data_IF_806588754428
#
_entry.id   IF_806588754428
#
_cell.length_a   1.000
_cell.length_b   1.000
_cell.length_c   1.000
_cell.angle_alpha   90.00
_cell.angle_beta   90.00
_cell.angle_gamma   90.00
#
_symmetry.space_group_name_H-M   'P 1'
#
loop_
_entity.id
_entity.type
_entity.pdbx_description
1 polymer ?
#
# COMPACT_ATOMS: atom_id res chain seq x y z
N UNK A 1 -25.25 0.59 6.69
CA UNK A 1 -23.47 0.14 6.43
C UNK A 1 -23.59 -0.35 4.80
N UNK A 2 -24.45 -0.82 4.10
CA UNK A 2 -23.94 -0.74 2.54
C UNK A 2 -23.86 0.44 1.90
N UNK A 3 -24.17 1.80 2.40
CA UNK A 3 -23.51 2.96 1.63
C UNK A 3 -23.07 3.68 1.55
N UNK A 4 -21.61 2.75 1.38
CA UNK A 4 -20.24 2.88 1.47
C UNK A 4 -19.74 1.97 0.21
N UNK A 5 -21.06 1.52 -0.24
CA UNK A 5 -20.76 0.87 -1.33
C UNK A 5 -21.67 1.27 -2.97
N UNK A 6 -22.03 2.70 -2.54
CA UNK A 6 -22.87 3.55 -3.03
C UNK A 6 -21.54 4.72 -4.02
N UNK A 7 -21.49 4.57 -5.31
CA UNK A 7 -20.37 5.20 -5.81
C UNK A 7 -20.37 6.50 -5.67
N UNK A 8 -21.36 7.40 -5.50
CA UNK A 8 -21.97 8.88 -5.44
C UNK A 8 -21.30 9.36 -4.17
N UNK A 9 -22.11 8.16 -3.08
CA UNK A 9 -21.17 8.67 -1.99
C UNK A 9 -19.64 8.74 -1.87
N UNK A 10 -18.87 7.74 -2.11
CA UNK A 10 -17.62 7.83 -2.30
C UNK A 10 -17.15 8.69 -2.89
N UNK A 11 -17.80 9.34 -4.12
CA UNK A 11 -17.52 10.52 -4.82
C UNK A 11 -17.29 11.68 -4.21
N UNK A 12 -18.57 11.78 -3.32
CA UNK A 12 -18.32 13.14 -2.93
C UNK A 12 -17.90 13.11 -1.41
N UNK A 13 -17.37 12.48 -0.82
CA UNK A 13 -16.50 12.02 0.19
C UNK A 13 -15.25 12.65 -0.37
N UNK A 14 -14.70 11.84 -1.50
CA UNK A 14 -13.30 12.77 -2.11
C UNK A 14 -13.35 13.83 -2.43
N UNK A 15 -14.52 13.88 -3.22
CA UNK A 15 -14.18 15.57 -4.00
C UNK A 15 -14.15 16.51 -2.80
N UNK A 16 -14.95 16.60 -1.71
CA UNK A 16 -15.30 17.28 -0.85
C UNK A 16 -13.62 17.02 0.48
N UNK A 17 -12.82 16.01 0.26
CA UNK A 17 -11.58 16.07 0.86
C UNK A 17 -10.76 16.82 -0.42
N UNK A 18 -10.65 16.63 -1.21
CA UNK A 18 -9.35 17.03 -2.14
C UNK A 18 -10.12 18.71 -2.06
N UNK A 19 -11.04 19.38 -2.30
CA UNK A 19 -11.21 20.78 -2.42
C UNK A 19 -11.17 21.21 -1.30
N UNK A 20 -11.86 20.73 -0.09
CA UNK A 20 -11.32 21.33 1.32
C UNK A 20 -9.59 21.35 1.54
N UNK A 21 -8.74 20.73 1.13
CA UNK A 21 -7.51 20.86 1.46
C UNK A 21 -7.19 21.95 0.08
N UNK A 22 -7.49 21.68 -0.74
CA UNK A 22 -6.90 22.78 -2.25
C UNK A 22 -7.01 24.32 -1.52
N UNK A 23 -8.62 24.10 -1.30
CA UNK A 23 -9.02 25.62 -0.64
C UNK A 23 -8.70 26.18 0.28
N UNK A 24 -7.99 25.12 1.61
CA UNK A 24 -7.57 25.69 2.81
C UNK A 24 -6.13 26.42 2.56
N UNK A 25 -5.45 25.59 1.36
CA UNK A 25 -3.60 25.89 0.86
C UNK A 25 -3.90 26.81 0.42
N UNK A 26 -5.11 27.73 -0.54
CA UNK A 26 -5.31 28.81 -1.27
C UNK A 26 -5.86 29.60 -0.23
N UNK A 27 -6.51 29.84 0.75
CA UNK A 27 -6.46 30.79 1.83
C UNK A 27 -5.73 30.68 2.63
N UNK A 28 -4.78 29.77 2.77
CA UNK A 28 -3.46 30.31 3.93
C UNK A 28 -2.35 30.81 2.81
N UNK A 29 -2.36 30.80 2.01
CA UNK A 29 -1.15 31.66 0.53
C UNK A 29 -1.79 32.64 0.23
N UNK A 30 -2.97 33.36 0.51
CA UNK A 30 -3.48 34.49 0.10
C UNK A 30 -3.23 35.39 1.45
N UNK A 31 -2.69 35.11 2.78
CA UNK A 31 -2.37 35.52 3.99
C UNK A 31 -0.90 35.89 3.87
N UNK A 32 -0.03 35.27 3.11
CA UNK A 32 1.25 35.50 2.74
C UNK A 32 1.49 37.43 1.82
N UNK A 33 1.96 38.46 2.19
CA UNK A 33 2.62 39.37 1.43
C UNK A 33 3.06 38.49 -0.15
N UNK A 34 4.53 37.95 0.23
CA UNK A 34 5.07 37.41 -0.75
C UNK A 34 4.46 35.87 -1.07
N UNK A 35 4.18 35.76 -2.55
CA UNK A 35 3.21 34.22 -2.29
C UNK A 35 4.17 33.34 -3.00
N UNK A 36 5.45 33.43 -3.00
CA UNK A 36 6.79 32.38 -3.18
C UNK A 36 6.95 32.51 -2.13
N UNK A 37 7.06 32.87 -1.17
CA UNK A 37 7.66 32.72 0.83
C UNK A 37 6.45 31.73 0.90
N UNK A 38 5.12 32.31 0.77
CA UNK A 38 4.02 31.39 1.19
C UNK A 38 4.06 30.40 0.81
N UNK A 39 4.16 29.89 -0.70
CA UNK A 39 4.43 28.52 -1.12
C UNK A 39 5.19 27.67 -0.73
N UNK A 40 6.61 28.65 -0.50
CA UNK A 40 7.58 27.71 0.50
C UNK A 40 7.53 27.19 1.54
N UNK A 41 7.05 27.82 2.42
CA UNK A 41 6.31 27.54 3.78
C UNK A 41 5.20 26.44 3.36
N UNK A 42 4.31 26.52 2.62
CA UNK A 42 3.07 25.55 2.84
C UNK A 42 3.15 24.29 1.55
N UNK A 43 4.58 23.76 1.09
CA UNK A 43 4.68 23.04 0.54
C UNK A 43 4.51 21.43 1.24
N UNK A 44 4.44 21.08 2.32
CA UNK A 44 3.73 19.95 2.97
C UNK A 44 2.06 19.78 2.63
N UNK A 45 1.64 21.12 3.35
CA UNK A 45 0.33 21.20 2.32
C UNK A 45 -0.25 20.52 1.35
N UNK A 46 0.42 21.51 0.38
CA UNK A 46 0.98 21.34 -0.74
C UNK A 46 0.55 20.36 -1.60
N UNK A 47 1.25 19.42 -0.90
CA UNK A 47 1.58 18.02 -1.34
C UNK A 47 0.61 16.87 -0.99
N UNK A 48 0.28 17.37 -0.05
CA UNK A 48 -1.09 16.66 0.91
C UNK A 48 -2.37 16.74 0.11
N UNK A 49 -2.49 18.20 -0.43
CA UNK A 49 -3.70 18.29 -0.98
C UNK A 49 -3.22 17.78 -2.49
N UNK A 50 -2.45 17.99 -3.08
CA UNK A 50 -2.11 17.34 -4.48
C UNK A 50 -2.32 15.80 -4.11
N UNK A 51 -1.72 15.04 -3.44
CA UNK A 51 -2.19 13.47 -3.46
C UNK A 51 -3.26 13.67 -3.26
N UNK A 52 -4.46 14.11 -2.34
CA UNK A 52 -5.85 13.86 -2.57
C UNK A 52 -6.13 13.96 -3.33
N UNK A 53 -6.13 15.02 -4.95
CA UNK A 53 -6.64 14.92 -5.75
C UNK A 53 -5.78 14.17 -6.84
N UNK A 54 -5.05 13.95 -6.83
CA UNK A 54 -4.86 12.31 -7.59
C UNK A 54 -5.02 11.19 -7.00
N UNK A 55 -5.48 10.84 -5.31
CA UNK A 55 -6.35 9.84 -5.03
C UNK A 55 -8.12 9.85 -5.81
N UNK A 56 -8.42 10.68 -5.40
CA UNK A 56 -10.05 11.02 -6.44
C UNK A 56 -10.14 10.81 -7.54
N UNK A 57 -8.68 11.20 -8.89
CA UNK A 57 -8.56 11.17 -9.87
C UNK A 57 -8.77 9.33 -10.33
N UNK A 58 -7.98 8.24 -9.30
CA UNK A 58 -7.52 7.13 -9.35
C UNK A 58 -8.79 6.53 -9.11
N UNK A 59 -9.70 6.62 -7.31
CA UNK A 59 -10.96 6.72 -7.22
C UNK A 59 -12.11 6.44 -8.30
N UNK A 60 -12.24 7.60 -8.77
CA UNK A 60 -12.95 8.23 -10.12
C UNK A 60 -13.04 7.25 -11.11
N UNK A 61 -11.80 7.26 -11.34
CA UNK A 61 -11.65 6.33 -13.14
C UNK A 61 -11.82 4.37 -12.69
N UNK A 62 -11.31 4.08 -11.52
CA UNK A 62 -11.85 2.87 -11.03
C UNK A 62 -13.70 2.64 -10.75
N UNK A 63 -14.36 3.41 -10.39
CA UNK A 63 -15.76 3.23 -10.18
C UNK A 63 -16.23 3.36 -11.75
N UNK A 64 -15.53 4.45 -12.65
CA UNK A 64 -16.10 4.57 -14.17
C UNK A 64 -15.60 3.32 -14.98
N UNK A 65 -14.66 2.95 -14.71
CA UNK A 65 -14.28 1.44 -15.15
C UNK A 65 -15.04 0.16 -15.00
N UNK A 66 -15.44 -0.43 -13.16
CA UNK A 66 -16.18 -0.87 -13.15
C UNK A 66 -18.07 -0.64 -14.00
N UNK A 67 -17.87 0.37 -13.60
CA UNK A 67 -19.78 0.69 -14.36
C UNK A 67 -20.35 0.67 -15.71
N UNK A 68 -18.80 0.27 -17.02
CA UNK A 68 -18.42 -0.21 -18.43
C UNK A 68 -19.07 -1.68 -17.85
N UNK A 69 -19.16 -2.25 -19.22
CA UNK A 69 -19.06 -3.51 -19.43
C UNK A 69 -18.15 -4.16 -19.30
N UNK A 70 -17.72 -5.25 -18.63
CA UNK A 70 -16.59 -6.24 -17.65
C UNK A 70 -17.65 -7.91 -18.45
N UNK A 71 -16.84 -8.05 -19.44
CA UNK A 71 -17.20 -9.81 -19.90
C UNK A 71 -16.77 -10.89 -18.35
N UNK A 72 -17.28 -11.83 -17.97
CA UNK A 72 -16.67 -13.07 -17.76
C UNK A 72 -17.63 -12.99 -16.27
N UNK A 73 -18.26 -14.00 -15.91
CA UNK A 73 -19.10 -14.51 -14.47
C UNK A 73 -18.32 -14.03 -13.11
N UNK A 74 -19.08 -13.41 -12.49
CA UNK A 74 -18.03 -13.12 -11.30
C UNK A 74 -17.18 -12.05 -11.36
N UNK A 75 -16.15 -11.67 -12.48
CA UNK A 75 -15.22 -10.33 -12.64
C UNK A 75 -15.73 -9.04 -12.36
N UNK A 76 -16.68 -8.32 -12.59
CA UNK A 76 -17.15 -7.42 -12.42
C UNK A 76 -17.67 -7.40 -10.92
N UNK A 77 -17.81 -8.13 -9.97
CA UNK A 77 -17.98 -8.45 -8.35
C UNK A 77 -16.82 -8.64 -7.56
N UNK A 78 -15.62 -9.17 -8.16
CA UNK A 78 -14.30 -9.05 -7.38
C UNK A 78 -13.37 -7.61 -8.13
N UNK A 79 -13.87 -7.06 -8.83
CA UNK A 79 -13.14 -5.94 -9.34
C UNK A 79 -13.72 -4.80 -8.79
N UNK A 80 -15.19 -4.83 -8.83
CA UNK A 80 -16.18 -4.11 -7.40
C UNK A 80 -15.34 -3.96 -6.59
N UNK A 81 -15.27 -5.58 -5.28
CA UNK A 81 -14.23 -5.44 -4.31
C UNK A 81 -13.13 -4.77 -4.35
N UNK A 82 -12.24 -4.79 -5.26
CA UNK A 82 -10.79 -4.07 -4.95
C UNK A 82 -11.10 -2.61 -5.02
N UNK A 83 -12.18 -2.07 -6.01
CA UNK A 83 -12.43 -0.80 -6.05
C UNK A 83 -13.10 0.09 -4.67
N UNK A 84 -13.89 -0.32 -4.16
CA UNK A 84 -14.32 0.09 -3.07
C UNK A 84 -12.88 -0.28 -1.29
N UNK A 85 -12.33 -1.61 -1.75
CA UNK A 85 -11.58 -2.09 -0.42
C UNK A 85 -10.04 -0.99 -0.97
N UNK A 86 -9.77 -0.43 -2.16
CA UNK A 86 -8.87 0.74 -2.78
C UNK A 86 -9.69 1.97 -2.10
N UNK A 87 -10.72 2.72 -2.02
CA UNK A 87 -11.34 3.73 -1.58
C UNK A 87 -11.58 3.70 0.31
N UNK A 88 -11.84 2.80 0.74
CA UNK A 88 -12.29 2.48 1.68
C UNK A 88 -10.74 2.31 2.57
N UNK A 89 -10.06 1.75 2.20
CA UNK A 89 -8.46 1.72 2.42
C UNK A 89 -7.81 3.06 2.79
N UNK A 90 -8.35 3.83 1.55
CA UNK A 90 -7.57 5.29 1.56
C UNK A 90 -8.60 6.32 2.89
N UNK A 91 -9.51 6.09 2.73
CA UNK A 91 -10.48 6.74 3.48
C UNK A 91 -10.29 6.52 5.30
N UNK A 92 -9.96 5.09 5.32
CA UNK A 92 -9.15 5.04 6.74
C UNK A 92 -7.82 5.43 6.70
N UNK A 93 -6.95 5.55 6.45
CA UNK A 93 -5.44 5.54 5.96
C UNK A 93 -5.34 7.10 6.30
N UNK A 94 -6.39 8.02 5.83
CA UNK A 94 -6.53 9.54 5.80
C UNK A 94 -7.64 10.21 6.27
N UNK A 95 -8.24 9.53 7.60
CA UNK A 95 -9.21 9.83 8.39
C UNK A 95 -9.62 11.28 8.64
N UNK A 96 -8.25 11.43 9.33
CA UNK A 96 -8.28 13.12 9.79
C UNK A 96 -9.21 14.16 8.62
N UNK A 97 -8.10 13.98 7.03
CA UNK A 97 -8.66 15.16 6.69
C UNK A 97 -10.66 14.96 5.90
N UNK A 98 -11.10 13.54 5.60
CA UNK A 98 -11.81 13.50 5.99
C UNK A 98 -13.43 14.20 6.86
N UNK A 99 -12.68 13.84 8.08
CA UNK A 99 -13.60 14.17 9.42
C UNK A 99 -13.10 15.73 9.31
N UNK A 100 -11.92 16.37 8.86
CA UNK A 100 -11.92 18.00 8.63
C UNK A 100 -12.94 18.47 7.70
N UNK A 101 -13.63 18.08 6.61
CA UNK A 101 -14.85 18.28 5.60
C UNK A 101 -16.23 18.43 6.19
N UNK A 102 -16.41 17.73 7.67
CA UNK A 102 -17.74 17.72 7.80
C UNK A 102 -18.53 16.89 7.38
N UNK A 103 -17.97 16.12 6.25
CA UNK A 103 -18.96 15.59 4.80
C UNK A 103 -19.16 14.24 5.91
N UNK A 104 -17.88 13.64 6.48
CA UNK A 104 -18.14 12.35 7.20
C UNK A 104 -17.68 12.69 8.38
N UNK A 105 -18.69 12.11 9.24
CA UNK A 105 -18.69 11.86 10.72
C UNK A 105 -18.30 10.80 11.27
N UNK A 106 -17.60 10.95 12.34
CA UNK A 106 -16.72 9.63 13.07
C UNK A 106 -17.90 8.18 13.39
N UNK A 107 -19.06 8.16 13.34
CA UNK A 107 -19.90 7.18 13.32
C UNK A 107 -19.91 6.70 11.50
N UNK A 108 -20.00 7.13 10.44
CA UNK A 108 -19.78 6.94 9.08
C UNK A 108 -18.57 6.45 8.91
N UNK A 109 -17.42 6.96 9.60
CA UNK A 109 -15.91 6.50 9.31
C UNK A 109 -15.73 5.14 9.65
N UNK A 110 -16.58 4.53 11.30
CA UNK A 110 -16.39 3.35 12.04
C UNK A 110 -17.43 2.57 10.78
N UNK A 111 -18.34 2.81 10.16
CA UNK A 111 -19.55 2.39 9.63
C UNK A 111 -18.07 1.50 8.17
N UNK A 112 -17.47 2.81 7.49
CA UNK A 112 -16.56 2.54 6.40
C UNK A 112 -15.76 1.54 6.85
N UNK A 113 -15.06 1.68 8.03
CA UNK A 113 -13.99 0.52 8.10
C UNK A 113 -14.38 -0.81 8.56
N UNK A 114 -15.81 -1.13 8.99
CA UNK A 114 -16.58 -2.57 9.04
C UNK A 114 -16.57 -2.78 7.89
N UNK A 115 -17.37 -2.11 6.79
CA UNK A 115 -17.47 -2.14 5.49
C UNK A 115 -16.00 -3.17 4.76
N UNK A 116 -15.06 -2.02 5.09
CA UNK A 116 -13.79 -2.57 4.80
C UNK A 116 -13.37 -3.89 4.98
N UNK A 117 -13.65 -4.13 6.38
CA UNK A 117 -12.98 -5.77 6.32
C UNK A 117 -14.21 -6.68 6.29
N UNK A 118 -15.38 -6.36 6.20
CA UNK A 118 -16.27 -7.38 5.47
C UNK A 118 -16.02 -7.40 3.93
N UNK A 119 -15.23 -6.38 3.26
CA UNK A 119 -15.17 -6.81 1.77
C UNK A 119 -13.48 -7.68 1.76
N UNK A 120 -12.43 -7.41 2.80
CA UNK A 120 -11.41 -8.62 2.80
C UNK A 120 -11.38 -9.54 2.91
N UNK A 121 -13.14 -9.98 3.87
CA UNK A 121 -13.55 -11.67 3.88
C UNK A 121 -14.00 -11.89 2.89
N UNK A 122 -14.70 -11.56 1.87
CA UNK A 122 -15.25 -11.50 0.72
C UNK A 122 -14.32 -11.75 -0.40
N UNK A 123 -13.21 -10.76 -0.26
CA UNK A 123 -11.99 -11.17 -1.19
C UNK A 123 -10.83 -12.14 -0.74
N UNK A 124 -11.34 -12.60 0.48
CA UNK A 124 -10.02 -13.49 1.00
C UNK A 124 -10.25 -14.74 0.03
N UNK A 125 -11.50 -15.72 -0.62
CA UNK A 125 -11.19 -16.71 -1.10
C UNK A 125 -10.84 -16.61 -2.65
N UNK A 126 -11.07 -15.35 -2.76
CA UNK A 126 -10.62 -15.22 -4.35
C UNK A 126 -8.91 -14.52 -4.35
N UNK A 127 -8.12 -14.21 -3.48
CA UNK A 127 -7.33 -13.58 -3.51
C UNK A 127 -6.02 -14.55 -4.32
N UNK A 128 -6.14 -15.53 -4.35
CA UNK A 128 -5.04 -16.39 -5.29
C UNK A 128 -5.35 -16.45 -6.93
N UNK A 129 -6.64 -16.32 -7.32
CA UNK A 129 -6.84 -16.12 -8.55
C UNK A 129 -6.96 -15.10 -8.96
N UNK A 130 -6.88 -13.72 -8.08
CA UNK A 130 -6.44 -12.68 -8.86
C UNK A 130 -5.25 -12.33 -9.01
N UNK A 131 -4.13 -12.49 -8.58
CA UNK A 131 -3.02 -12.61 -8.64
C UNK A 131 -2.19 -13.33 -9.77
N UNK A 132 -3.11 -14.65 -10.08
CA UNK A 132 -2.83 -15.63 -11.10
C UNK A 132 -3.34 -15.23 -12.69
N UNK A 133 -4.49 -13.81 -12.25
CA UNK A 133 -4.84 -13.50 -13.57
C UNK A 133 -3.64 -12.22 -13.65
N UNK A 134 -2.49 -11.91 -13.38
CA UNK A 134 -1.70 -11.03 -14.03
C UNK A 134 -0.61 -12.28 -15.23
N UNK A 135 -1.34 -13.58 -14.64
CA UNK A 135 -0.78 -14.56 -15.85
C UNK A 135 1.27 -14.14 -15.61
N UNK A 136 1.52 -14.39 -14.51
CA UNK A 136 3.03 -14.02 -14.39
C UNK A 136 3.86 -15.08 -14.23
N UNK A 137 5.06 -15.57 -15.51
CA UNK A 137 5.73 -16.63 -15.26
C UNK A 137 6.88 -16.84 -13.90
N UNK A 138 6.85 -18.20 -13.45
CA UNK A 138 7.78 -17.88 -12.50
C UNK A 138 9.13 -17.75 -12.69
N UNK A 139 9.78 -18.07 -13.98
CA UNK A 139 11.10 -17.07 -14.71
C UNK A 139 10.71 -15.77 -14.49
N UNK A 140 9.62 -15.06 -14.71
CA UNK A 140 9.71 -13.27 -14.96
C UNK A 140 9.55 -13.23 -13.58
N UNK A 141 9.12 -14.17 -12.59
CA UNK A 141 8.90 -13.67 -11.11
C UNK A 141 10.02 -13.47 -10.44
N UNK A 142 10.46 -14.40 -10.88
CA UNK A 142 11.84 -14.58 -10.10
C UNK A 142 11.80 -14.50 -8.59
N UNK A 143 11.06 -15.15 -8.00
CA UNK A 143 10.58 -15.41 -6.49
C UNK A 143 10.22 -16.79 -6.08
N UNK A 144 10.98 -17.39 -4.64
CA UNK A 144 10.69 -18.61 -4.55
C UNK A 144 9.48 -18.44 -3.72
N UNK A 145 9.37 -17.37 -3.43
CA UNK A 145 7.85 -17.62 -2.43
C UNK A 145 6.87 -17.47 -2.80
N UNK A 146 6.88 -16.68 -4.07
CA UNK A 146 5.90 -16.56 -4.98
C UNK A 146 5.63 -17.51 -5.68
N UNK A 147 5.92 -18.54 -6.09
CA UNK A 147 5.78 -19.76 -6.92
C UNK A 147 4.68 -20.29 -7.29
N UNK A 148 4.06 -20.21 -8.56
CA UNK A 148 2.63 -20.87 -8.75
C UNK A 148 2.52 -22.44 -8.58
N UNK A 149 3.71 -22.74 -8.14
CA UNK A 149 2.92 -24.28 -7.72
C UNK A 149 3.04 -24.68 -6.16
N UNK A 150 3.06 -23.51 -5.40
CA UNK A 150 3.51 -23.20 -4.17
C UNK A 150 4.16 -24.29 -3.10
N UNK A 151 4.95 -24.68 -4.14
CA UNK A 151 6.33 -25.39 -3.60
C UNK A 151 7.61 -24.87 -2.87
N UNK A 152 6.87 -23.86 -2.12
CA UNK A 152 7.86 -22.95 -1.13
C UNK A 152 9.26 -23.33 -0.45
N UNK A 153 8.68 -24.09 0.51
CA UNK A 153 9.97 -24.47 1.27
C UNK A 153 11.26 -25.54 1.33
N UNK A 154 10.73 -26.72 -0.37
CA UNK A 154 12.05 -27.04 -1.04
C UNK A 154 12.75 -26.22 -1.15
N UNK A 155 11.88 -25.33 -2.31
CA UNK A 155 13.21 -24.64 -2.90
C UNK A 155 13.72 -23.37 -2.30
N UNK A 156 13.17 -22.80 -1.29
CA UNK A 156 14.10 -21.91 -0.27
C UNK A 156 15.23 -22.64 0.08
N UNK A 157 15.16 -24.17 0.49
CA UNK A 157 16.42 -24.68 0.94
C UNK A 157 17.29 -25.04 -0.31
N UNK A 158 16.77 -24.94 -1.49
CA UNK A 158 17.57 -25.20 -2.48
C UNK A 158 18.41 -24.16 -3.28
N UNK A 159 16.97 -22.90 -3.19
CA UNK A 159 17.87 -21.63 -3.15
C UNK A 159 19.03 -21.47 -2.17
N UNK A 160 19.07 -21.68 -0.74
CA UNK A 160 19.93 -21.12 -0.14
C UNK A 160 21.42 -21.94 -0.23
N UNK A 161 20.90 -23.26 -0.32
CA UNK A 161 22.11 -24.32 -1.15
C UNK A 161 23.33 -23.45 -1.64
N UNK A 162 22.89 -22.70 -2.99
CA UNK A 162 23.59 -22.07 -4.04
C UNK A 162 23.91 -20.70 -3.61
N UNK A 163 23.68 -20.50 -2.35
CA UNK A 163 24.42 -18.82 -1.36
C UNK A 163 25.87 -19.66 -1.92
N UNK A 164 27.31 -18.47 -2.32
CA UNK A 164 28.60 -18.64 -2.27
C UNK A 164 28.90 -18.83 -0.84
N UNK A 165 28.51 -18.26 -0.04
CA UNK A 165 29.08 -18.73 1.36
C UNK A 165 28.77 -20.29 1.84
N UNK A 166 28.11 -21.04 1.47
CA UNK A 166 27.70 -22.02 1.61
C UNK A 166 28.28 -23.17 0.68
N UNK A 167 29.88 -22.44 0.39
CA UNK A 167 30.47 -23.70 -0.62
C UNK A 167 31.32 -24.02 0.19
N UNK A 168 31.50 -23.14 1.25
CA UNK A 168 32.61 -23.96 2.14
C UNK A 168 31.74 -24.34 3.72
N UNK A 169 32.44 -25.30 4.84
CA UNK A 169 31.42 -25.85 5.60
C UNK A 169 32.52 -24.70 7.14
N UNK A 170 33.22 -24.48 6.64
CA UNK A 170 34.13 -23.49 7.42
C UNK A 170 34.29 -22.18 6.44
N UNK A 171 33.68 -20.86 6.95
CA UNK A 171 33.76 -19.64 6.24
C UNK A 171 35.18 -18.80 6.49
N UNK A 172 35.26 -18.19 5.27
CA UNK A 172 36.73 -17.45 4.83
C UNK A 172 36.87 -16.97 6.32
N UNK A 173 38.43 -16.31 6.79
CA UNK A 173 38.62 -15.55 7.93
C UNK A 173 38.59 -16.79 8.78
N UNK A 174 37.82 -17.29 9.32
CA UNK A 174 37.37 -18.77 10.66
C UNK A 174 39.16 -17.98 10.90
N UNK A 175 39.94 -18.60 10.33
CA UNK A 175 41.19 -18.99 11.43
C UNK A 175 42.15 -17.66 11.37
N UNK A 176 41.81 -16.64 11.07
CA UNK A 176 42.52 -14.89 11.25
C UNK A 176 41.84 -14.67 12.15
N UNK A 177 40.61 -14.67 12.15
CA UNK A 177 39.62 -13.08 12.95
C UNK A 177 38.70 -14.22 14.08
N UNK A 178 38.21 -15.47 13.51
CA UNK A 178 37.38 -16.12 14.79
C UNK A 178 37.91 -16.87 15.34
N UNK A 179 38.77 -17.84 15.34
CA UNK A 179 39.63 -18.58 15.68
C UNK A 179 40.42 -18.05 16.61
N UNK A 180 41.27 -17.04 16.95
CA UNK A 180 42.38 -16.37 17.69
C UNK A 180 40.98 -15.76 18.70
N UNK A 181 40.05 -15.50 18.18
CA UNK A 181 39.05 -14.79 19.71
C UNK A 181 38.85 -15.89 20.94
N UNK A 182 38.15 -17.07 19.96
CA UNK A 182 37.45 -18.06 20.50
C UNK A 182 38.75 -19.02 21.47
N UNK A 183 39.93 -18.68 20.76
CA UNK A 183 40.63 -19.74 21.85
C UNK A 183 41.68 -18.61 22.75
N UNK A 184 41.27 -17.36 23.03
CA UNK A 184 42.05 -15.70 23.99
C UNK A 184 43.63 -16.18 23.43
N UNK A 185 43.78 -16.02 22.20
CA UNK A 185 44.93 -15.66 21.23
C UNK A 185 45.26 -14.41 21.18
N UNK A 186 44.21 -13.49 21.52
CA UNK A 186 44.61 -11.86 21.66
C UNK A 186 45.59 -11.62 22.82
N UNK A 187 46.60 -11.65 22.30
CA UNK A 187 47.31 -10.94 23.26
C UNK A 187 46.91 -9.34 23.48
N UNK A 188 46.22 -9.66 24.63
CA UNK A 188 45.73 -8.25 25.27
C UNK A 188 47.19 -7.42 25.42
N UNK A 189 47.78 -6.31 24.70
CA UNK A 189 48.96 -4.98 24.52
C UNK A 189 48.80 -5.77 25.84
N UNK A 190 49.65 -5.54 26.90
CA UNK A 190 50.09 -5.09 28.08
C UNK A 190 50.64 -3.45 27.88
N UNK A 191 49.72 -2.94 28.41
CA UNK A 191 50.11 -1.07 28.93
C UNK A 191 51.42 -1.49 29.72
#
# INVERSE_FOLDING_TARGET
>A
AEDWLNPGMVLEAFEARALRMAVSCANNLRKFENQEQGFSELLADLVEAAIAHCQLIVVSKFIAKIEGEIKGKGVKNQLKNLCYIYALHLLHKHLGDFLSTDSVTPEQASLASHQLRSLYSQLRPNAVALVDAFNYTDHYLGSVLGRYDGNVYPKLFEEALKDPLNDSVVPDGYHEYIRPLIKQHIRSARL
#
